data_IF_131029180362
#
_entry.id   IF_131029180362
#
_cell.length_a   1.000
_cell.length_b   1.000
_cell.length_c   1.000
_cell.angle_alpha   90.00
_cell.angle_beta   90.00
_cell.angle_gamma   90.00
#
_symmetry.space_group_name_H-M   'P 1'
#
loop_
_entity.id
_entity.type
_entity.pdbx_description
1 polymer ?
#
# COMPACT_ATOMS: atom_id res chain seq x y z
N UNK A 1 -0.20 -25.79 -12.97
CA UNK A 1 0.69 -24.74 -12.63
C UNK A 1 0.97 -23.33 -13.61
N UNK A 2 0.27 -22.16 -13.57
CA UNK A 2 0.15 -21.38 -14.74
C UNK A 2 1.55 -20.57 -15.30
N UNK A 3 2.27 -21.05 -15.86
CA UNK A 3 3.42 -20.26 -16.83
C UNK A 3 3.08 -19.35 -17.05
N UNK A 4 3.20 -17.88 -16.38
CA UNK A 4 3.32 -16.80 -16.96
C UNK A 4 4.70 -16.41 -17.70
N UNK A 5 4.33 -15.97 -18.85
CA UNK A 5 5.39 -15.36 -19.51
C UNK A 5 5.41 -14.14 -19.35
N UNK A 6 6.79 -14.19 -19.52
CA UNK A 6 7.58 -12.78 -19.32
C UNK A 6 7.32 -11.44 -19.76
N UNK A 7 6.06 -11.22 -19.88
CA UNK A 7 5.69 -9.94 -20.34
C UNK A 7 6.19 -8.62 -19.91
N UNK A 8 6.69 -8.27 -20.53
CA UNK A 8 7.81 -6.89 -19.49
C UNK A 8 6.93 -5.72 -19.59
N UNK A 9 5.68 -5.99 -19.13
CA UNK A 9 4.30 -5.52 -18.65
C UNK A 9 4.37 -5.45 -16.81
N UNK A 10 4.63 -6.78 -16.15
CA UNK A 10 4.79 -7.27 -14.72
C UNK A 10 6.22 -6.81 -14.11
N UNK A 11 7.13 -6.42 -15.18
CA UNK A 11 8.26 -6.21 -14.25
C UNK A 11 8.02 -4.85 -13.38
N UNK A 12 7.47 -4.37 -13.16
CA UNK A 12 7.46 -2.98 -12.84
C UNK A 12 5.52 -2.87 -12.16
N UNK A 13 4.82 -4.06 -12.32
CA UNK A 13 3.74 -3.61 -11.22
C UNK A 13 3.64 -3.88 -9.77
N UNK A 14 3.90 -2.98 -9.26
CA UNK A 14 3.24 -3.42 -7.82
C UNK A 14 1.99 -2.63 -7.52
N UNK A 15 0.98 -3.79 -6.93
CA UNK A 15 -0.27 -3.59 -6.56
C UNK A 15 -1.28 -4.50 -6.57
N UNK A 16 -2.56 -4.11 -6.91
CA UNK A 16 -3.90 -4.98 -6.81
C UNK A 16 -4.01 -5.02 -8.21
N UNK A 17 -4.42 -6.25 -9.00
CA UNK A 17 -5.16 -6.31 -10.33
C UNK A 17 -6.58 -7.34 -10.10
N UNK A 18 -7.86 -6.86 -9.68
CA UNK A 18 -8.93 -8.13 -9.41
C UNK A 18 -8.34 -9.31 -8.18
N UNK A 19 -8.10 -9.73 -8.11
CA UNK A 19 -7.76 -10.88 -7.13
C UNK A 19 -6.51 -11.38 -7.20
N UNK A 20 -5.59 -10.47 -8.07
CA UNK A 20 -4.04 -10.77 -8.01
C UNK A 20 -3.26 -9.67 -7.55
N UNK A 21 -2.52 -10.28 -6.59
CA UNK A 21 -1.57 -9.18 -5.90
C UNK A 21 0.28 -9.36 -6.70
N UNK A 22 0.48 -8.03 -6.98
CA UNK A 22 1.97 -7.89 -7.29
C UNK A 22 2.64 -7.36 -6.04
N UNK A 23 3.99 -8.24 -6.00
CA UNK A 23 4.56 -7.53 -4.71
C UNK A 23 5.96 -7.71 -5.52
N UNK A 24 6.50 -6.22 -5.84
CA UNK A 24 7.95 -6.39 -6.19
C UNK A 24 9.06 -6.25 -4.98
N UNK A 25 9.72 -7.10 -4.76
CA UNK A 25 11.01 -7.19 -3.73
C UNK A 25 12.42 -7.39 -4.41
N UNK A 26 13.11 -5.87 -4.62
CA UNK A 26 14.38 -5.86 -5.26
C UNK A 26 13.94 -6.17 -6.66
N UNK A 27 14.91 -6.88 -7.78
CA UNK A 27 14.57 -7.34 -8.92
C UNK A 27 13.48 -8.20 -9.16
N UNK A 28 13.08 -8.92 -8.08
CA UNK A 28 11.63 -9.82 -8.57
C UNK A 28 10.67 -9.45 -7.92
N UNK A 29 9.83 -9.85 -9.10
CA UNK A 29 8.47 -9.74 -8.52
C UNK A 29 7.27 -10.63 -8.18
N UNK A 30 6.62 -11.24 -7.18
CA UNK A 30 6.25 -12.18 -6.76
C UNK A 30 4.56 -11.85 -7.31
N UNK A 31 4.07 -13.00 -7.30
CA UNK A 31 2.16 -12.91 -7.60
C UNK A 31 2.07 -13.61 -7.01
N UNK A 32 0.75 -13.43 -5.92
CA UNK A 32 -0.11 -13.57 -4.70
C UNK A 32 -1.72 -13.57 -5.57
N UNK A 33 -2.11 -14.92 -5.52
CA UNK A 33 -3.54 -14.91 -6.25
C UNK A 33 -4.32 -15.01 -4.81
N UNK A 34 -5.03 -14.31 -4.51
CA UNK A 34 -6.46 -13.76 -3.51
C UNK A 34 -6.86 -15.05 -3.84
N UNK A 35 -6.84 -16.21 -3.33
CA UNK A 35 -8.19 -16.77 -3.64
C UNK A 35 -9.90 -15.98 -2.50
N UNK A 36 -10.78 -16.20 -2.77
CA UNK A 36 -11.64 -15.93 -1.82
C UNK A 36 -11.45 -16.41 -0.41
N UNK A 37 -11.56 -15.91 1.14
CA UNK A 37 -11.33 -16.75 1.97
C UNK A 37 -12.35 -17.61 2.61
N UNK A 38 -12.15 -19.42 2.66
CA UNK A 38 -12.87 -19.92 2.91
C UNK A 38 -13.32 -19.90 4.14
N UNK A 39 -12.66 -18.93 5.13
CA UNK A 39 -13.15 -18.46 6.67
C UNK A 39 -13.07 -17.26 7.14
N UNK A 40 -14.08 -16.45 7.51
CA UNK A 40 -14.43 -15.28 7.73
C UNK A 40 -13.56 -15.10 8.71
N UNK A 41 -13.23 -13.46 8.89
CA UNK A 41 -12.11 -13.15 10.11
C UNK A 41 -12.40 -13.28 10.94
N UNK A 42 -11.41 -13.80 12.49
CA UNK A 42 -11.89 -13.91 13.82
C UNK A 42 -12.48 -12.32 14.44
N UNK A 43 -13.20 -12.60 15.47
CA UNK A 43 -13.12 -10.83 16.30
C UNK A 43 -11.83 -10.29 16.52
N UNK A 44 -10.99 -10.95 17.22
CA UNK A 44 -9.80 -10.56 17.02
C UNK A 44 -8.77 -9.95 15.38
N UNK A 45 -9.20 -10.59 14.39
CA UNK A 45 -8.52 -10.27 13.45
C UNK A 45 -8.87 -8.80 12.74
N UNK A 46 -10.10 -9.16 13.09
CA UNK A 46 -11.47 -7.59 12.29
C UNK A 46 -10.95 -6.36 12.75
N UNK A 47 -10.39 -6.34 14.49
CA UNK A 47 -10.37 -5.21 15.81
C UNK A 47 -8.44 -5.05 15.31
N UNK A 48 -8.27 -5.83 14.85
CA UNK A 48 -6.63 -5.45 14.34
C UNK A 48 -7.02 -5.09 13.46
N UNK A 49 -7.61 -5.01 12.37
CA UNK A 49 -7.67 -4.59 10.86
C UNK A 49 -8.09 -3.44 11.31
N UNK A 50 -8.99 -2.96 11.83
CA UNK A 50 -9.73 -1.96 12.51
C UNK A 50 -8.67 -0.69 12.99
N UNK A 51 -7.81 -1.26 13.56
CA UNK A 51 -6.69 -0.48 14.26
C UNK A 51 -5.74 -0.07 13.34
N UNK A 52 -5.27 -1.34 12.51
CA UNK A 52 -4.24 -0.80 11.35
C UNK A 52 -4.58 0.36 10.59
N UNK A 53 -6.09 -0.15 10.10
CA UNK A 53 -6.94 1.38 9.23
C UNK A 53 -6.75 2.34 10.03
N UNK A 54 -7.24 3.06 11.15
CA UNK A 54 -7.19 4.25 12.15
C UNK A 54 -5.51 4.68 11.83
N UNK A 55 -4.43 3.71 12.31
CA UNK A 55 -3.47 4.27 12.40
C UNK A 55 -2.87 4.80 10.97
N UNK A 56 -3.14 4.20 10.08
CA UNK A 56 -2.70 4.91 8.34
C UNK A 56 -3.68 5.85 8.30
N UNK A 57 -4.50 5.98 8.92
CA UNK A 57 -5.67 7.23 8.33
C UNK A 57 -4.52 8.74 9.23
N UNK A 58 -4.54 8.43 10.60
CA UNK A 58 -3.74 9.47 11.40
C UNK A 58 -2.28 9.66 10.66
N UNK A 59 -1.50 8.47 10.25
CA UNK A 59 -0.36 8.72 9.56
C UNK A 59 -0.51 9.68 8.14
N UNK A 60 -1.80 9.23 7.61
CA UNK A 60 -1.51 9.94 6.20
C UNK A 60 -2.20 11.51 6.69
N UNK A 61 -3.09 11.49 7.39
CA UNK A 61 -3.25 13.36 7.56
C UNK A 61 -2.14 14.00 8.31
N UNK A 62 -1.08 13.57 8.85
CA UNK A 62 0.32 14.21 9.72
C UNK A 62 1.05 14.28 8.53
N UNK A 63 0.82 13.44 7.51
CA UNK A 63 2.15 13.92 5.96
C UNK A 63 1.69 14.91 5.04
N UNK A 64 0.13 15.04 5.12
CA UNK A 64 -0.81 16.25 4.86
C UNK A 64 -0.33 17.64 5.16
N UNK A 65 -0.71 17.50 6.82
CA UNK A 65 -0.06 18.75 7.74
C UNK A 65 1.55 18.89 7.55
N UNK A 66 2.30 18.26 7.25
CA UNK A 66 3.66 18.68 7.13
C UNK A 66 4.01 19.01 5.33
N UNK A 67 3.10 18.64 4.87
CA UNK A 67 3.14 18.88 3.13
C UNK A 67 2.81 20.62 3.43
N UNK A 68 1.64 21.20 4.12
CA UNK A 68 1.22 22.53 4.34
C UNK A 68 2.47 23.32 4.71
N UNK A 69 2.80 22.81 5.96
CA UNK A 69 3.49 23.78 7.36
C UNK A 69 4.95 23.65 6.13
N UNK A 70 5.77 22.83 4.89
CA UNK A 70 6.47 23.12 4.39
C UNK A 70 5.82 24.28 3.38
N UNK A 71 5.01 24.58 2.98
CA UNK A 71 4.40 25.84 1.93
C UNK A 71 4.51 26.90 2.41
N UNK A 72 4.34 27.65 3.83
CA UNK A 72 4.05 28.48 4.47
C UNK A 72 5.43 29.10 5.06
N UNK A 73 6.65 28.24 5.29
CA UNK A 73 7.97 28.81 5.95
C UNK A 73 8.75 29.46 4.52
N UNK A 74 8.37 29.76 3.29
CA UNK A 74 9.16 30.33 2.12
C UNK A 74 9.22 31.46 2.22
N UNK A 75 8.06 32.52 3.51
CA UNK A 75 7.67 33.77 3.50
C UNK A 75 8.65 34.88 4.24
N UNK A 76 9.74 34.03 5.41
CA UNK A 76 10.58 34.74 5.91
C UNK A 76 11.68 34.81 5.42
N UNK A 77 12.50 35.30 4.51
CA UNK A 77 13.72 35.62 4.11
C UNK A 77 14.22 36.79 5.25
N UNK A 78 15.68 36.35 5.71
CA UNK A 78 16.83 37.26 6.09
C UNK A 78 16.70 38.74 5.41
N UNK A 79 16.20 39.89 6.22
CA UNK A 79 16.47 40.62 6.18
C UNK A 79 17.88 41.61 6.53
#
# INVERSE_FOLDING_TARGET
MAKIDKNTLFENITGKLGNVVFRKTGEKTSVYILSPRSVPFSKNQKNSQERFRKAVLMAQEAMKNKEETGKNSKNFGPH
#
